data_IF_636141998101
#
_entry.id   IF_636141998101
#
_cell.length_a   1.000
_cell.length_b   1.000
_cell.length_c   1.000
_cell.angle_alpha   90.00
_cell.angle_beta   90.00
_cell.angle_gamma   90.00
#
_symmetry.space_group_name_H-M   'P 1'
#
loop_
_entity.id
_entity.type
_entity.pdbx_description
1 polymer ?
#
# COMPACT_ATOMS: atom_id res chain seq x y z
N UNK A 1 -4.70 16.78 -32.31
CA UNK A 1 -5.01 16.09 -31.14
C UNK A 1 -4.77 14.70 -30.44
N UNK A 2 -6.28 14.04 -30.97
CA UNK A 2 -6.30 12.64 -31.22
C UNK A 2 -5.57 11.74 -31.73
N UNK A 3 -5.57 12.29 -32.87
CA UNK A 3 -4.71 11.72 -34.17
C UNK A 3 -2.79 11.78 -33.79
N UNK A 4 -2.85 12.43 -32.66
CA UNK A 4 -1.59 13.06 -32.60
C UNK A 4 -1.40 11.95 -30.95
N UNK A 5 -1.71 10.72 -30.74
CA UNK A 5 -1.55 10.24 -28.95
C UNK A 5 -0.88 9.10 -29.65
N UNK A 6 0.02 8.58 -29.31
CA UNK A 6 1.03 7.43 -29.76
C UNK A 6 0.61 6.06 -28.78
N UNK A 7 -0.30 5.42 -28.84
CA UNK A 7 0.06 4.34 -28.20
C UNK A 7 1.60 3.32 -27.98
N UNK A 8 2.19 3.58 -28.88
CA UNK A 8 3.75 3.09 -28.96
C UNK A 8 4.62 3.85 -27.84
N UNK A 9 4.50 4.59 -27.61
CA UNK A 9 4.66 5.94 -26.80
C UNK A 9 4.47 5.62 -25.66
N UNK A 10 3.06 5.58 -24.82
CA UNK A 10 2.90 4.74 -23.92
C UNK A 10 3.24 3.76 -23.63
N UNK A 11 3.10 2.67 -24.60
CA UNK A 11 3.42 1.55 -23.83
C UNK A 11 5.12 0.94 -24.12
N UNK A 12 6.11 1.98 -25.13
CA UNK A 12 7.44 1.88 -24.28
C UNK A 12 7.22 2.20 -22.71
N UNK A 13 7.01 3.56 -22.69
CA UNK A 13 7.23 4.24 -20.99
C UNK A 13 6.71 3.35 -20.25
N UNK A 14 5.43 2.14 -20.23
CA UNK A 14 5.14 1.19 -19.28
C UNK A 14 6.26 0.26 -19.42
N UNK A 15 6.54 0.07 -20.58
CA UNK A 15 7.80 -1.13 -20.22
C UNK A 15 8.91 -1.16 -20.07
N UNK A 16 9.66 0.34 -20.02
CA UNK A 16 10.53 1.07 -19.65
C UNK A 16 10.76 0.99 -18.13
N UNK A 17 8.95 1.41 -17.22
CA UNK A 17 9.14 1.45 -16.20
C UNK A 17 9.12 0.51 -15.28
N UNK A 18 8.19 -0.49 -15.75
CA UNK A 18 8.07 -1.60 -15.27
C UNK A 18 9.80 -2.59 -15.44
N UNK A 19 10.21 -2.75 -16.36
CA UNK A 19 11.34 -3.33 -16.77
C UNK A 19 12.73 -2.29 -16.01
N UNK A 20 12.72 -0.90 -15.38
CA UNK A 20 14.13 -0.83 -15.17
C UNK A 20 13.56 -0.02 -13.69
N UNK A 21 12.37 0.13 -13.13
CA UNK A 21 11.88 0.56 -12.02
C UNK A 21 11.29 -0.15 -11.18
N UNK A 22 11.35 -1.43 -10.77
CA UNK A 22 10.17 -2.88 -11.04
C UNK A 22 9.24 -2.41 -9.16
N UNK A 23 10.66 -1.77 -8.52
CA UNK A 23 10.09 -1.54 -7.14
C UNK A 23 10.27 0.25 -6.95
N UNK A 24 9.38 0.92 -7.15
CA UNK A 24 9.49 1.75 -6.96
C UNK A 24 9.23 2.41 -5.87
N UNK A 25 9.51 2.23 -4.62
CA UNK A 25 8.59 2.15 -3.33
C UNK A 25 9.20 3.79 -3.18
N UNK A 26 8.15 4.60 -2.57
CA UNK A 26 8.22 5.90 -2.06
C UNK A 26 9.78 5.99 -1.51
N UNK A 27 10.71 6.91 -1.01
CA UNK A 27 11.62 7.34 -0.68
C UNK A 27 13.06 6.05 -0.63
N UNK A 28 12.89 5.35 -2.17
CA UNK A 28 13.86 4.20 -2.63
C UNK A 28 14.75 4.94 -3.79
N UNK A 29 15.79 4.24 -3.55
CA UNK A 29 16.33 4.68 -4.81
C UNK A 29 16.04 4.66 -6.28
N UNK A 30 15.16 3.42 -6.42
CA UNK A 30 14.36 2.87 -7.64
C UNK A 30 13.15 4.22 -7.94
N UNK A 31 12.62 4.38 -6.99
CA UNK A 31 11.51 6.30 -6.82
C UNK A 31 12.33 7.17 -7.40
N UNK A 32 13.67 7.29 -6.99
CA UNK A 32 14.06 8.24 -7.32
C UNK A 32 14.46 8.41 -8.40
N UNK A 33 15.07 7.11 -9.09
CA UNK A 33 15.75 6.43 -11.08
C UNK A 33 14.14 7.18 -11.75
N UNK A 34 13.62 6.69 -10.90
CA UNK A 34 12.12 6.78 -12.18
C UNK A 34 11.41 7.94 -11.98
N UNK A 35 11.61 9.17 -10.70
CA UNK A 35 11.42 10.23 -10.84
C UNK A 35 12.46 11.30 -11.80
N UNK A 36 14.14 11.07 -11.70
CA UNK A 36 15.00 11.21 -12.89
C UNK A 36 14.14 11.03 -14.53
N UNK A 37 14.05 9.92 -14.22
CA UNK A 37 13.54 9.75 -15.87
C UNK A 37 12.16 9.94 -16.45
N UNK A 38 11.34 10.30 -15.75
CA UNK A 38 10.18 10.91 -15.73
C UNK A 38 10.46 12.83 -15.99
N UNK A 39 10.96 13.35 -14.95
CA UNK A 39 11.61 14.22 -15.33
C UNK A 39 12.74 14.83 -16.96
N UNK A 40 13.26 13.53 -16.89
CA UNK A 40 13.85 13.99 -18.45
C UNK A 40 13.20 13.67 -19.30
N UNK A 41 12.11 13.06 -19.58
CA UNK A 41 11.17 13.18 -20.55
C UNK A 41 10.56 14.02 -20.80
N UNK A 42 10.24 14.82 -19.50
CA UNK A 42 8.95 16.31 -19.40
C UNK A 42 10.13 17.30 -20.75
N UNK A 43 11.31 17.20 -19.83
CA UNK A 43 12.29 18.03 -20.36
C UNK A 43 12.94 18.02 -22.02
N UNK A 44 12.33 17.09 -22.18
CA UNK A 44 12.60 16.32 -23.67
C UNK A 44 11.40 17.23 -24.61
N UNK A 45 10.44 16.95 -23.99
CA UNK A 45 8.97 17.78 -24.81
C UNK A 45 9.00 19.31 -24.41
N UNK A 46 10.26 19.70 -24.08
CA UNK A 46 10.16 21.44 -23.98
C UNK A 46 9.95 21.88 -22.69
N UNK A 47 9.20 21.27 -22.08
CA UNK A 47 8.55 21.63 -20.93
C UNK A 47 9.32 22.25 -19.78
N UNK A 48 9.13 23.49 -19.08
CA UNK A 48 9.66 23.92 -17.39
C UNK A 48 9.35 22.92 -16.85
N UNK A 49 10.43 22.21 -16.26
CA UNK A 49 10.54 21.25 -15.10
C UNK A 49 11.53 21.41 -13.87
N UNK A 50 10.47 21.09 -12.52
CA UNK A 50 10.76 21.38 -11.42
C UNK A 50 10.98 19.50 -11.07
N UNK A 51 11.91 18.86 -10.20
CA UNK A 51 11.86 17.79 -8.97
C UNK A 51 11.82 18.68 -8.25
N UNK A 52 10.66 18.37 -7.38
CA UNK A 52 10.74 18.66 -6.07
C UNK A 52 11.39 17.41 -5.35
N UNK A 53 11.92 18.02 -3.72
CA UNK A 53 11.84 16.64 -3.14
C UNK A 53 11.36 16.83 -1.73
N UNK A 54 10.68 15.93 -0.77
CA UNK A 54 10.00 16.15 0.01
C UNK A 54 10.47 15.00 1.46
N UNK A 55 10.78 15.63 2.31
CA UNK A 55 10.68 14.57 3.37
C UNK A 55 9.57 14.05 3.86
N UNK A 56 9.76 12.68 3.82
CA UNK A 56 8.32 11.86 4.06
C UNK A 56 8.15 10.72 4.84
N UNK A 57 7.70 10.20 5.80
CA UNK A 57 7.43 9.08 6.91
C UNK A 57 7.07 7.86 5.87
N UNK A 58 7.79 6.68 5.50
CA UNK A 58 7.74 5.92 4.72
C UNK A 58 8.04 4.47 5.72
N UNK A 59 7.76 3.37 4.65
CA UNK A 59 7.72 2.28 5.17
C UNK A 59 7.99 1.62 4.24
N UNK A 60 9.08 0.38 4.50
CA UNK A 60 9.43 -0.45 3.93
C UNK A 60 8.94 -2.08 4.04
N UNK A 61 8.22 -2.50 3.73
CA UNK A 61 7.38 -3.49 4.03
C UNK A 61 8.22 -4.88 3.52
N UNK A 62 8.98 -5.78 4.22
CA UNK A 62 10.46 -6.46 3.60
C UNK A 62 9.74 -8.11 3.84
N UNK A 63 9.37 -8.81 4.79
CA UNK A 63 9.13 -10.36 4.86
C UNK A 63 7.87 -10.50 6.26
N UNK A 64 7.16 -11.31 5.31
CA UNK A 64 6.08 -12.36 6.69
C UNK A 64 5.94 -13.68 6.39
N UNK A 65 5.64 -14.31 7.44
CA UNK A 65 5.56 -15.77 7.62
C UNK A 65 4.21 -15.86 8.49
N UNK A 66 3.39 -16.59 8.05
CA UNK A 66 2.30 -17.03 8.72
C UNK A 66 2.11 -18.79 9.15
N UNK A 67 1.84 -19.28 10.01
CA UNK A 67 1.40 -20.69 10.24
C UNK A 67 0.18 -20.51 11.54
N UNK A 68 -0.28 -21.21 11.23
CA UNK A 68 -2.01 -21.86 12.29
C UNK A 68 -1.04 -22.74 12.82
N UNK A 69 -1.24 -22.65 14.14
CA UNK A 69 -0.50 -24.08 14.88
C UNK A 69 -1.43 -25.61 14.55
N UNK A 70 -2.74 -25.51 15.11
CA UNK A 70 -3.61 -26.48 14.78
C UNK A 70 -4.89 -26.12 14.43
N UNK A 71 -5.07 -26.91 12.94
CA UNK A 71 -4.29 -27.89 12.44
C UNK A 71 -2.62 -27.35 12.19
N UNK A 72 -1.36 -27.36 11.80
CA UNK A 72 -0.42 -26.94 11.62
C UNK A 72 -0.38 -26.87 10.02
N UNK A 73 -0.79 -25.49 9.16
CA UNK A 73 -1.15 -24.80 8.32
C UNK A 73 0.41 -23.70 7.94
N UNK A 74 0.41 -23.86 6.95
CA UNK A 74 1.37 -22.52 6.45
C UNK A 74 0.17 -21.79 5.58
N UNK A 75 0.57 -20.55 5.56
CA UNK A 75 -0.41 -19.37 5.07
C UNK A 75 0.56 -18.37 4.16
N UNK A 76 0.34 -18.38 3.20
CA UNK A 76 1.32 -17.38 2.15
C UNK A 76 0.64 -15.74 2.30
N UNK A 77 1.39 -15.38 2.73
CA UNK A 77 1.28 -13.73 3.32
C UNK A 77 2.54 -12.56 2.69
N UNK A 78 1.79 -11.13 2.73
CA UNK A 78 2.87 -10.64 2.69
C UNK A 78 2.85 -9.62 4.00
N UNK A 79 3.56 -8.88 4.36
CA UNK A 79 3.60 -7.73 5.11
C UNK A 79 2.87 -6.44 4.87
N UNK A 80 1.93 -6.35 5.62
CA UNK A 80 1.64 -4.70 5.67
C UNK A 80 2.80 -3.09 6.07
N UNK A 81 2.50 -2.42 4.78
CA UNK A 81 3.42 -0.76 5.33
C UNK A 81 3.10 -0.56 6.76
N UNK A 82 3.55 0.21 7.41
CA UNK A 82 3.60 0.82 8.78
C UNK A 82 3.17 0.05 9.69
N UNK A 83 3.84 -1.03 9.57
CA UNK A 83 3.63 -1.91 11.05
C UNK A 83 4.59 -1.92 12.27
N UNK A 84 4.20 -2.41 13.26
CA UNK A 84 4.82 -3.23 14.32
C UNK A 84 5.69 -3.89 13.83
N UNK A 85 7.26 -3.96 13.22
CA UNK A 85 7.32 -5.30 13.31
C UNK A 85 7.49 -6.34 14.54
N UNK A 86 7.21 -7.47 14.47
CA UNK A 86 7.70 -8.37 14.92
C UNK A 86 9.26 -8.90 15.63
N UNK A 87 9.35 -9.27 16.70
CA UNK A 87 10.42 -9.87 16.90
C UNK A 87 11.25 -11.42 15.77
N UNK A 88 12.46 -11.24 15.16
CA UNK A 88 12.84 -12.03 14.38
C UNK A 88 12.25 -13.94 14.29
N UNK A 89 11.86 -14.65 15.91
CA UNK A 89 11.54 -15.47 15.71
C UNK A 89 9.86 -15.36 15.93
N UNK A 90 9.16 -14.61 15.51
CA UNK A 90 7.93 -14.33 15.16
C UNK A 90 7.00 -14.68 17.02
N UNK A 91 5.79 -13.86 16.67
CA UNK A 91 5.22 -13.95 17.89
C UNK A 91 3.87 -14.74 17.31
N UNK A 92 3.07 -15.02 19.01
CA UNK A 92 2.22 -15.93 18.33
C UNK A 92 1.02 -15.26 19.32
N UNK A 93 -0.37 -15.14 18.21
CA UNK A 93 -1.54 -14.64 18.52
C UNK A 93 -2.60 -15.64 18.44
N UNK A 94 -4.04 -14.87 19.47
CA UNK A 94 -4.90 -15.90 19.25
C UNK A 94 -5.80 -15.59 17.70
N UNK A 95 -6.26 -15.94 17.12
CA UNK A 95 -7.12 -15.18 15.64
C UNK A 95 -8.24 -14.87 15.77
N UNK A 96 -9.01 -13.94 15.79
CA UNK A 96 -10.64 -13.51 16.16
C UNK A 96 -11.01 -12.88 14.74
N UNK A 97 -11.80 -13.51 13.67
CA UNK A 97 -12.59 -12.78 12.83
C UNK A 97 -13.45 -11.74 13.33
N UNK A 98 -13.55 -10.47 12.71
CA UNK A 98 -14.26 -9.73 13.46
C UNK A 98 -14.72 -8.67 11.44
N UNK A 99 -14.98 -9.90 10.90
CA UNK A 99 -16.16 -9.36 9.52
C UNK A 99 -15.24 -8.19 8.77
N UNK A 100 -16.21 -6.92 8.86
CA UNK A 100 -15.62 -5.88 7.52
C UNK A 100 -14.27 -4.70 8.63
N UNK A 101 -14.47 -4.95 9.92
CA UNK A 101 -13.31 -4.59 11.41
C UNK A 101 -13.91 -2.85 11.40
N UNK A 102 -15.28 -2.75 11.33
CA UNK A 102 -15.37 -1.40 11.64
C UNK A 102 -16.00 -1.82 13.21
N UNK A 103 -16.27 -0.74 13.82
CA UNK A 103 -16.26 -0.27 15.56
C UNK A 103 -18.01 -1.04 15.91
N UNK A 104 -18.64 -1.59 15.06
CA UNK A 104 -19.81 -2.24 15.30
C UNK A 104 -19.05 -3.81 15.00
N UNK A 105 -17.92 -4.18 14.56
CA UNK A 105 -17.97 -5.28 14.20
C UNK A 105 -17.24 -6.05 15.80
N UNK A 106 -16.88 -4.89 16.47
CA UNK A 106 -15.96 -5.67 17.71
C UNK A 106 -16.92 -5.62 18.89
N UNK A 107 -18.32 -5.49 18.99
CA UNK A 107 -19.71 -5.56 19.76
C UNK A 107 -19.14 -6.99 20.60
N UNK A 108 -19.17 -6.83 21.88
CA UNK A 108 -18.91 -8.06 22.76
C UNK A 108 -17.93 -9.34 22.32
N UNK A 109 -16.98 -8.71 21.95
CA UNK A 109 -15.75 -9.12 21.82
C UNK A 109 -14.41 -8.99 21.83
N UNK A 110 -13.99 -9.55 22.80
CA UNK A 110 -12.53 -8.95 23.49
C UNK A 110 -11.45 -9.51 22.27
N UNK A 111 -11.00 -8.01 22.22
CA UNK A 111 -9.45 -9.06 21.44
C UNK A 111 -8.56 -7.92 21.63
N UNK A 112 -8.24 -7.80 22.85
CA UNK A 112 -7.34 -7.17 23.74
C UNK A 112 -5.70 -8.33 23.03
N UNK A 113 -4.64 -7.92 22.85
CA UNK A 113 -3.56 -8.58 22.87
C UNK A 113 -4.13 -9.50 21.65
N UNK A 114 -5.00 -9.80 20.48
CA UNK A 114 -5.34 -11.03 19.63
C UNK A 114 -5.12 -10.28 18.58
N UNK A 115 -4.31 -11.05 17.58
CA UNK A 115 -5.06 -10.57 16.05
C UNK A 115 -6.04 -10.73 15.49
N UNK A 116 -6.86 -9.78 14.76
CA UNK A 116 -8.04 -9.75 13.92
C UNK A 116 -7.76 -10.50 12.88
N UNK A 117 -8.51 -10.89 12.41
CA UNK A 117 -8.99 -11.40 10.92
C UNK A 117 -10.30 -10.52 9.53
N UNK A 118 -9.63 -9.57 9.61
CA UNK A 118 -10.60 -8.45 8.54
C UNK A 118 -10.88 -8.95 7.00
N UNK A 119 -12.29 -8.89 6.27
CA UNK A 119 -12.34 -8.65 5.29
C UNK A 119 -12.12 -7.43 4.72
N UNK A 120 -11.27 -6.72 3.35
CA UNK A 120 -10.73 -5.75 2.85
C UNK A 120 -11.89 -4.94 2.36
N UNK A 121 -12.90 -6.28 1.40
CA UNK A 121 -13.55 -5.88 0.31
C UNK A 121 -15.01 -4.79 1.00
N UNK A 122 -15.04 -4.95 1.75
CA UNK A 122 -16.24 -3.56 2.71
C UNK A 122 -15.52 -2.40 3.51
N UNK A 123 -16.37 -1.43 3.76
CA UNK A 123 -15.57 -0.46 4.57
C UNK A 123 -15.74 -0.99 6.05
N UNK A 124 -14.91 0.15 6.66
CA UNK A 124 -14.06 1.28 6.26
C UNK A 124 -12.27 0.97 5.29
N UNK A 125 -11.86 1.71 5.21
CA UNK A 125 -10.72 1.14 4.40
C UNK A 125 -9.39 0.74 5.80
N UNK A 126 -8.63 -0.03 4.96
CA UNK A 126 -7.61 -1.03 5.42
C UNK A 126 -6.77 0.03 6.68
N UNK A 127 -6.48 1.17 6.44
CA UNK A 127 -5.64 1.95 7.42
C UNK A 127 -6.85 2.43 8.65
N UNK A 128 -7.84 2.76 7.98
CA UNK A 128 -8.80 2.82 9.63
C UNK A 128 -9.31 1.27 9.96
N UNK A 129 -9.31 0.37 9.61
CA UNK A 129 -9.85 -0.89 10.22
C UNK A 129 -8.60 -1.25 11.32
N UNK A 130 -7.22 -0.65 10.76
CA UNK A 130 -6.24 -1.12 11.79
C UNK A 130 -6.18 -0.24 12.75
N UNK A 131 -6.46 1.27 12.47
CA UNK A 131 -6.76 2.26 13.43
C UNK A 131 -7.74 1.71 14.99
N UNK A 132 -8.85 1.55 14.00
CA UNK A 132 -9.96 0.56 14.87
C UNK A 132 -9.49 -0.36 15.80
N UNK A 133 -8.85 -1.43 15.12
CA UNK A 133 -8.54 -2.54 15.49
C UNK A 133 -7.21 -2.39 16.91
N UNK A 134 -6.42 -1.54 16.69
CA UNK A 134 -5.80 -0.70 17.38
C UNK A 134 -6.45 -0.30 19.11
N UNK A 135 -7.32 0.71 18.21
CA UNK A 135 -8.02 1.14 19.47
C UNK A 135 -8.98 0.01 20.13
N UNK A 136 -8.82 -1.01 19.89
CA UNK A 136 -10.28 -1.82 20.45
C UNK A 136 -9.35 -2.73 21.31
N UNK A 137 -7.68 -2.63 21.31
CA UNK A 137 -6.90 -3.59 22.04
C UNK A 137 -6.45 -4.52 21.24
N UNK A 138 -6.29 -4.77 19.98
CA UNK A 138 -5.71 -5.77 19.18
C UNK A 138 -3.94 -5.42 18.96
N UNK A 139 -3.64 -6.86 19.15
CA UNK A 139 -1.43 -6.56 18.71
C UNK A 139 -2.18 -6.59 17.51
N UNK A 140 -2.41 -7.57 16.89
CA UNK A 140 -2.51 -7.69 14.94
C UNK A 140 -3.35 -7.12 14.15
N UNK A 141 -3.22 -7.64 13.19
CA UNK A 141 -4.42 -7.48 11.41
C UNK A 141 -4.21 -8.04 10.73
N UNK A 142 -4.79 -9.49 10.35
CA UNK A 142 -4.60 -9.72 9.22
C UNK A 142 -5.87 -9.47 8.39
N UNK A 143 -5.28 -9.17 6.96
CA UNK A 143 -6.36 -8.97 6.26
C UNK A 143 -6.52 -9.76 5.04
N UNK A 144 -7.63 -9.99 5.16
CA UNK A 144 -8.11 -10.84 3.79
C UNK A 144 -8.24 -10.19 2.73
N UNK A 145 -7.74 -10.67 1.46
CA UNK A 145 -7.59 -10.13 0.05
C UNK A 145 -8.84 -10.57 -0.13
N UNK A 146 -9.44 -9.31 -1.41
CA UNK A 146 -10.91 -9.54 -1.99
C UNK A 146 -10.85 -9.65 -3.26
N UNK A 147 -11.92 -9.85 -3.95
CA UNK A 147 -12.17 -10.51 -5.51
C UNK A 147 -12.69 -11.58 -5.44
N UNK A 148 -12.54 -12.36 -6.91
CA UNK A 148 -12.46 -13.36 -7.08
C UNK A 148 -11.18 -14.34 -7.45
N UNK A 149 -10.03 -14.01 -7.25
CA UNK A 149 -8.78 -14.11 -7.50
C UNK A 149 -8.64 -14.81 -6.14
N UNK A 150 -8.69 -15.91 -5.81
CA UNK A 150 -8.13 -16.83 -4.23
C UNK A 150 -6.82 -16.90 -3.88
N UNK A 151 -5.61 -16.85 -4.68
CA UNK A 151 -4.64 -16.81 -4.65
C UNK A 151 -3.48 -15.70 -4.50
N UNK A 152 -4.22 -14.34 -4.93
CA UNK A 152 -3.63 -13.30 -5.07
C UNK A 152 -3.83 -12.48 -3.33
N UNK A 153 -2.32 -12.29 -3.42
CA UNK A 153 -2.52 -10.89 -2.08
C UNK A 153 -1.81 -9.81 -2.31
N UNK A 154 -2.36 -8.94 -2.01
CA UNK A 154 -2.66 -6.99 -2.18
C UNK A 154 -1.82 -6.58 -1.37
N UNK A 155 -0.62 -5.90 -1.45
CA UNK A 155 -0.15 -5.37 -0.06
C UNK A 155 -0.94 -4.29 0.26
N UNK A 156 -1.08 -3.91 1.37
CA UNK A 156 -1.50 -2.74 2.36
C UNK A 156 -0.93 -2.07 3.18
N UNK A 157 -1.37 -0.72 2.98
CA UNK A 157 -0.72 -0.06 4.44
C UNK A 157 -1.29 0.66 5.37
N UNK A 158 -0.98 -0.10 6.59
CA UNK A 158 -1.52 0.51 7.43
C UNK A 158 -1.66 2.16 8.48
N UNK A 159 -1.22 2.99 7.96
CA UNK A 159 -1.03 4.51 8.57
C UNK A 159 -2.07 5.15 8.42
N UNK A 160 -3.09 4.88 9.34
CA UNK A 160 -4.50 5.82 9.83
C UNK A 160 -4.31 7.12 9.34
N UNK A 161 -3.11 8.00 9.16
CA UNK A 161 -2.41 9.06 8.90
C UNK A 161 -2.40 9.74 7.67
N UNK A 162 -3.16 10.62 7.47
CA UNK A 162 -2.71 11.05 5.71
C UNK A 162 -2.01 12.15 5.73
N UNK A 163 -0.82 11.68 4.70
CA UNK A 163 0.21 12.93 4.47
C UNK A 163 1.39 12.16 5.62
N UNK A 164 1.96 13.35 6.01
CA UNK A 164 3.53 13.24 6.97
C UNK A 164 2.66 12.91 8.23
N UNK A 165 3.15 12.97 8.95
CA UNK A 165 2.43 12.80 10.51
C UNK A 165 3.57 14.18 10.93
N UNK A 166 2.48 14.40 12.31
CA UNK A 166 2.96 15.66 12.86
C UNK A 166 2.94 14.65 14.65
N UNK A 167 3.60 16.01 15.29
CA UNK A 167 3.19 15.72 16.50
C UNK A 167 2.23 15.25 17.38
N UNK A 168 1.12 15.83 16.64
CA UNK A 168 0.07 16.53 17.03
C UNK A 168 -0.93 14.94 16.68
N UNK A 169 -0.05 13.98 15.80
CA UNK A 169 -1.09 13.23 14.87
C UNK A 169 -0.10 11.56 14.83
N UNK A 170 1.38 11.76 15.32
CA UNK A 170 1.65 11.07 15.20
C UNK A 170 1.28 9.58 15.79
N UNK A 171 0.92 9.70 17.25
CA UNK A 171 0.20 8.59 17.69
C UNK A 171 -1.32 7.49 17.62
N UNK A 172 -1.71 8.65 16.58
CA UNK A 172 -2.48 8.04 15.20
C UNK A 172 -2.29 6.61 14.94
N UNK A 173 -0.68 6.76 14.48
CA UNK A 173 -0.09 5.51 13.68
C UNK A 173 -0.16 4.55 14.42
N UNK A 174 -1.22 2.90 13.63
CA UNK A 174 -1.23 2.02 15.19
C UNK A 174 -0.18 1.56 14.96
N UNK A 175 0.53 1.09 16.56
CA UNK A 175 1.23 0.24 16.75
C UNK A 175 0.99 -1.23 16.97
N UNK A 176 0.56 -1.80 15.69
CA UNK A 176 -0.21 -3.40 15.75
C UNK A 176 0.67 -4.16 14.52
N UNK A 177 0.80 -5.11 14.35
CA UNK A 177 1.33 -6.40 13.42
C UNK A 177 0.00 -6.39 12.52
N UNK A 178 0.57 -6.38 11.34
CA UNK A 178 0.24 -6.82 10.23
C UNK A 178 0.22 -7.35 8.89
N UNK A 179 -0.39 -8.34 8.47
CA UNK A 179 -0.42 -9.28 7.48
C UNK A 179 -1.10 -8.82 6.40
N UNK A 180 -1.11 -9.13 5.26
CA UNK A 180 -2.08 -9.64 4.26
C UNK A 180 -1.71 -11.38 4.20
N UNK A 181 -3.18 -12.02 3.62
CA UNK A 181 -3.20 -13.39 2.85
C UNK A 181 -4.18 -13.09 1.88
N UNK A 182 -4.22 -14.18 0.96
CA UNK A 182 -5.21 -14.81 0.09
C UNK A 182 -6.51 -14.67 0.25
N UNK A 183 -7.38 -14.77 -0.20
CA UNK A 183 -8.81 -14.92 0.20
C UNK A 183 -9.09 -16.21 0.09
N UNK A 184 -8.68 -17.06 -0.57
CA UNK A 184 -9.02 -18.51 0.04
C UNK A 184 -8.25 -18.64 1.07
N UNK A 185 -6.99 -18.74 1.59
CA UNK A 185 -6.56 -18.83 3.49
C UNK A 185 -7.64 -18.13 4.13
N UNK A 186 -8.04 -16.35 3.85
CA UNK A 186 -8.69 -15.77 4.26
C UNK A 186 -9.90 -16.29 5.15
N UNK A 187 -10.78 -17.14 3.83
CA UNK A 187 -11.93 -17.66 4.24
C UNK A 187 -11.70 -19.06 4.86
N UNK A 188 -10.71 -20.01 5.00
CA UNK A 188 -10.17 -20.82 5.83
C UNK A 188 -10.17 -20.71 6.94
N UNK A 189 -9.20 -19.82 7.16
CA UNK A 189 -9.34 -19.14 8.72
C UNK A 189 -10.90 -18.80 9.35
N UNK A 190 -11.34 -18.01 8.29
CA UNK A 190 -12.54 -17.61 8.57
C UNK A 190 -13.47 -19.06 9.32
N UNK A 191 -13.57 -19.69 8.70
CA UNK A 191 -14.59 -20.64 8.94
C UNK A 191 -14.28 -21.57 10.39
N UNK A 192 -12.29 -21.88 10.31
CA UNK A 192 -11.99 -22.21 11.86
C UNK A 192 -12.22 -21.25 12.82
N UNK A 193 -12.35 -19.74 12.57
CA UNK A 193 -12.51 -18.94 14.18
C UNK A 193 -14.56 -19.37 13.96
N UNK A 194 -14.96 -19.41 13.00
CA UNK A 194 -16.19 -19.68 13.42
C UNK A 194 -17.08 -21.03 13.89
N UNK A 195 -16.00 -22.06 13.93
CA UNK A 195 -16.42 -23.25 14.27
C UNK A 195 -15.91 -23.30 15.92
N UNK A 196 -15.48 -22.19 16.19
CA UNK A 196 -15.92 -21.84 17.99
C UNK A 196 -14.49 -22.34 18.31
N UNK A 197 -13.46 -22.46 17.89
CA UNK A 197 -12.42 -23.25 17.95
C UNK A 197 -11.32 -22.06 19.05
N UNK A 198 -10.49 -22.46 19.28
CA UNK A 198 -8.98 -21.64 19.76
C UNK A 198 -8.30 -21.63 18.28
N UNK A 199 -7.80 -20.23 17.61
CA UNK A 199 -7.14 -20.69 16.62
C UNK A 199 -5.86 -19.53 17.21
N UNK A 200 -4.75 -20.23 16.80
CA UNK A 200 -3.77 -20.12 17.08
C UNK A 200 -2.61 -19.50 15.97
N UNK A 201 -2.11 -18.53 15.24
CA UNK A 201 -1.36 -18.41 14.48
C UNK A 201 -0.13 -17.55 15.11
N UNK A 202 0.66 -18.01 14.50
CA UNK A 202 2.43 -17.86 14.52
C UNK A 202 2.91 -16.44 13.37
N UNK A 203 2.91 -15.88 13.62
CA UNK A 203 3.12 -14.44 12.69
C UNK A 203 4.44 -13.82 12.48
N UNK A 204 5.31 -13.92 11.57
CA UNK A 204 6.88 -13.05 12.00
C UNK A 204 6.18 -11.93 10.31
N UNK A 205 6.31 -10.47 10.87
CA UNK A 205 6.25 -9.62 10.14
C UNK A 205 7.25 -8.61 10.40
N UNK A 206 7.98 -8.01 9.42
CA UNK A 206 9.03 -7.17 9.37
C UNK A 206 8.87 -5.82 8.28
N UNK A 207 8.80 -4.68 8.55
CA UNK A 207 8.80 -4.14 7.90
C UNK A 207 9.39 -2.58 8.76
N UNK A 208 10.61 -1.88 7.86
CA UNK A 208 10.81 -0.58 8.41
C UNK A 208 9.61 0.46 8.32
N UNK A 209 10.07 1.74 9.45
CA UNK A 209 9.05 3.13 9.02
C UNK A 209 10.94 4.04 9.49
N UNK A 210 10.58 4.79 8.26
CA UNK A 210 11.90 5.64 8.26
C UNK A 210 11.36 6.97 7.48
N UNK A 211 12.01 8.12 7.89
CA UNK A 211 11.90 9.12 7.25
C UNK A 211 13.20 8.92 5.97
N UNK A 212 12.23 9.13 4.89
CA UNK A 212 13.46 9.57 3.86
C UNK A 212 12.45 10.90 2.12
N UNK A 213 13.68 11.41 1.45
CA UNK A 213 13.70 11.84 0.46
C UNK A 213 12.42 10.76 -0.43
N UNK A 214 10.88 11.63 -0.77
CA UNK A 214 10.32 11.43 -2.19
C UNK A 214 10.61 12.47 -3.21
N UNK A 215 10.74 12.47 -4.37
CA UNK A 215 10.57 13.33 -5.58
C UNK A 215 9.37 13.44 -5.99
N UNK A 216 9.16 14.41 -6.31
CA UNK A 216 7.76 14.75 -7.52
C UNK A 216 8.44 15.47 -8.61
N UNK A 217 8.29 14.84 -9.70
CA UNK A 217 8.40 15.28 -11.19
C UNK A 217 7.40 16.50 -11.30
N UNK A 218 7.18 17.37 -11.25
CA UNK A 218 6.50 19.04 -11.77
C UNK A 218 6.58 19.59 -12.86
N UNK A 219 6.22 19.74 -13.82
CA UNK A 219 5.81 20.47 -15.13
C UNK A 219 4.48 21.58 -15.50
N UNK A 220 4.85 22.76 -16.02
CA UNK A 220 4.39 23.33 -16.44
C UNK A 220 4.36 23.89 -17.86
N UNK A 221 3.16 23.36 -18.33
CA UNK A 221 2.58 24.31 -19.86
C UNK A 221 1.70 25.41 -19.79
N UNK A 222 2.46 26.83 -20.13
CA UNK A 222 1.76 27.77 -19.96
C UNK A 222 0.88 28.13 -21.01
N UNK A 223 -0.51 28.45 -20.71
CA UNK A 223 -1.42 29.02 -21.68
C UNK A 223 -1.06 30.24 -22.05
N UNK A 224 -2.15 30.76 -22.89
CA UNK A 224 -2.01 32.01 -23.53
C UNK A 224 -2.65 33.39 -22.96
N UNK A 225 -2.42 33.18 -20.94
CA UNK A 225 -3.12 34.29 -20.53
C UNK A 225 -4.21 34.42 -20.22
N UNK A 226 -5.13 34.03 -21.05
CA UNK A 226 -5.98 34.83 -21.14
C UNK A 226 -7.51 34.59 -20.04
N UNK A 227 -6.78 33.02 -18.88
CA UNK A 227 -7.70 33.29 -17.81
C UNK A 227 -5.86 32.94 -16.39
N UNK A 228 -6.76 32.83 -15.23
CA UNK A 228 -5.49 32.36 -14.30
C UNK A 228 -6.11 30.91 -14.25
N UNK A 229 -7.28 30.60 -14.35
CA UNK A 229 -7.16 29.43 -14.30
C UNK A 229 -6.54 28.03 -14.68
N UNK A 230 -5.74 26.99 -13.77
CA UNK A 230 -4.94 25.94 -14.57
C UNK A 230 -6.09 24.41 -14.38
N UNK A 231 -5.20 23.63 -15.53
CA UNK A 231 -5.88 22.48 -15.55
C UNK A 231 -4.21 20.84 -14.74
N UNK A 232 -5.03 20.52 -13.81
CA UNK A 232 -4.11 19.64 -12.53
C UNK A 232 -4.25 18.59 -13.66
N UNK A 233 -3.16 17.63 -13.57
CA UNK A 233 -2.96 16.47 -14.44
C UNK A 233 -2.19 15.91 -13.87
N UNK A 234 -2.29 14.57 -12.76
CA UNK A 234 -1.33 13.67 -12.00
C UNK A 234 -1.45 12.39 -11.72
N UNK A 235 -0.83 11.92 -11.79
CA UNK A 235 -0.65 10.31 -11.57
C UNK A 235 0.61 10.29 -10.59
N UNK A 236 0.34 9.01 -9.64
CA UNK A 236 1.38 8.46 -8.49
C UNK A 236 2.40 7.94 -9.71
N UNK A 237 3.70 7.98 -8.89
CA UNK A 237 4.73 7.50 -9.36
C UNK A 237 5.35 6.42 -8.87
N UNK A 238 5.22 5.35 -7.23
CA UNK A 238 5.15 4.77 -6.78
C UNK A 238 4.98 3.68 -6.80
N UNK A 239 5.54 2.05 -6.55
CA UNK A 239 4.71 1.26 -6.84
C UNK A 239 5.50 0.12 -5.85
N UNK A 240 4.50 -0.75 -5.31
CA UNK A 240 5.62 -1.80 -4.65
C UNK A 240 6.06 -3.33 -5.52
N UNK A 241 5.80 -3.11 -6.48
CA UNK A 241 6.07 -4.29 -7.71
C UNK A 241 5.96 -3.43 -8.22
N UNK A 242 6.37 -3.81 -10.00
CA UNK A 242 6.59 -3.39 -11.63
C UNK A 242 5.21 -2.93 -11.81
N UNK A 243 3.90 -2.68 -11.01
CA UNK A 243 2.52 -1.96 -10.90
C UNK A 243 2.81 -1.47 -12.09
N UNK A 244 2.02 -2.03 -13.25
CA UNK A 244 1.73 -1.74 -14.53
C UNK A 244 0.42 -1.43 -14.64
N UNK A 245 -0.78 -1.42 -13.85
CA UNK A 245 -2.09 -0.60 -13.38
C UNK A 245 -1.70 0.18 -12.40
N UNK A 246 -0.89 0.05 -11.63
CA UNK A 246 -1.00 1.13 -10.41
C UNK A 246 0.52 1.28 -10.45
N UNK A 247 1.40 2.07 -11.45
CA UNK A 247 0.59 3.26 -11.90
C UNK A 247 1.21 3.85 -13.30
N UNK A 248 2.52 2.56 -13.90
CA UNK A 248 3.10 2.67 -15.21
C UNK A 248 1.95 3.18 -16.29
N UNK A 249 0.73 2.52 -16.27
CA UNK A 249 -0.11 3.49 -17.17
C UNK A 249 -0.68 4.75 -16.96
N UNK A 250 -0.82 4.63 -15.36
CA UNK A 250 -1.53 6.81 -15.39
C UNK A 250 0.06 7.47 -15.78
N UNK A 251 1.37 7.35 -15.10
CA UNK A 251 2.35 7.77 -15.57
C UNK A 251 2.42 8.31 -17.09
N UNK A 252 2.50 6.92 -17.89
CA UNK A 252 2.33 6.76 -19.30
C UNK A 252 1.72 7.66 -19.92
N UNK A 253 0.51 7.94 -19.50
CA UNK A 253 -0.84 8.83 -20.15
C UNK A 253 -0.74 10.14 -19.95
N UNK A 254 -0.23 10.37 -18.43
CA UNK A 254 0.34 11.91 -18.37
C UNK A 254 1.58 12.26 -18.97
N UNK A 255 2.64 11.73 -19.53
CA UNK A 255 3.54 12.15 -20.02
C UNK A 255 3.20 12.21 -21.43
N UNK A 256 2.45 11.19 -21.92
CA UNK A 256 1.32 11.61 -23.13
C UNK A 256 0.95 12.57 -23.61
N UNK A 257 0.25 13.04 -22.92
CA UNK A 257 -0.69 14.51 -22.63
C UNK A 257 0.68 15.73 -22.43
N UNK A 258 1.51 15.50 -22.19
CA UNK A 258 2.62 16.43 -22.01
C UNK A 258 3.28 16.15 -23.83
N UNK A 259 3.60 15.18 -24.17
CA UNK A 259 4.15 15.18 -25.43
C UNK A 259 3.49 16.10 -26.68
N UNK A 260 2.19 15.47 -26.86
CA UNK A 260 0.83 16.10 -27.87
C UNK A 260 0.60 17.54 -27.68
#
# INVERSE_FOLDING_TARGET
>A
MIEEVSRNEMLSTIHYMTEHFPYRLAGSPCEAAASRYVTERLKQYGLEVENKEFYTYNSDPMYSKVTVLEPEMEIDSLPCAHIRATKPEGEIFELIYVGNGDYAAYKDIDVTGKMVLVEVSYAPPVPEKARIAYEMGAAGIMCMNWGNDEEVICRRGLKGVWGNPTEANFHCIPEIVGVGVTRGAGLKLKQLCLEGRKVEVKVTAIADRTWSIVHQPTAILHGNGSSDEFLLVCSHLDAWKPGVTCNATGNATTLEICRI
#
